data_IF_480269050887
#
_entry.id   IF_480269050887
#
_cell.length_a   1.000
_cell.length_b   1.000
_cell.length_c   1.000
_cell.angle_alpha   90.00
_cell.angle_beta   90.00
_cell.angle_gamma   90.00
#
_symmetry.space_group_name_H-M   'P 1'
#
loop_
_entity.id
_entity.type
_entity.pdbx_description
1 polymer ?
#
# COMPACT_ATOMS: atom_id res chain seq x y z
N UNK A 1 1.54 -15.49 -25.71
CA UNK A 1 1.03 -15.55 -24.75
C UNK A 1 2.01 -15.81 -23.71
N UNK A 2 2.13 -17.50 -23.87
CA UNK A 2 3.23 -17.63 -22.40
C UNK A 2 4.62 -18.33 -22.56
N UNK A 3 5.00 -18.30 -24.30
CA UNK A 3 6.21 -17.87 -24.87
C UNK A 3 7.18 -16.83 -23.89
N UNK A 4 6.11 -15.56 -24.39
CA UNK A 4 7.07 -14.08 -24.08
C UNK A 4 7.55 -14.22 -22.52
N UNK A 5 6.62 -14.55 -21.41
CA UNK A 5 6.55 -14.57 -20.05
C UNK A 5 7.81 -15.20 -19.92
N UNK A 6 7.99 -16.61 -20.42
CA UNK A 6 9.38 -17.76 -20.24
C UNK A 6 10.37 -16.92 -20.85
N UNK A 7 10.52 -16.00 -22.13
CA UNK A 7 11.71 -15.70 -22.16
C UNK A 7 12.29 -13.58 -21.68
N UNK A 8 11.45 -13.44 -20.82
CA UNK A 8 11.46 -12.26 -19.88
C UNK A 8 11.59 -12.68 -18.40
N UNK A 9 11.43 -14.15 -17.81
CA UNK A 9 11.77 -14.80 -16.74
C UNK A 9 13.19 -14.96 -16.96
N UNK A 10 13.40 -15.57 -18.06
CA UNK A 10 15.31 -15.95 -18.56
C UNK A 10 16.09 -14.41 -18.46
N UNK A 11 15.41 -13.20 -18.48
CA UNK A 11 16.43 -12.24 -18.44
C UNK A 11 16.63 -11.56 -17.78
N UNK A 12 16.18 -11.46 -16.52
CA UNK A 12 16.02 -10.90 -15.01
C UNK A 12 15.54 -12.31 -14.20
N UNK A 13 16.14 -13.25 -13.98
CA UNK A 13 15.45 -14.36 -13.21
C UNK A 13 16.15 -14.13 -11.56
N UNK A 14 16.97 -13.18 -11.31
CA UNK A 14 17.55 -12.72 -10.19
C UNK A 14 16.28 -11.88 -9.66
N UNK A 15 16.17 -11.51 -10.12
CA UNK A 15 15.02 -10.06 -9.02
C UNK A 15 13.74 -10.82 -9.04
N UNK A 16 13.18 -11.40 -9.94
CA UNK A 16 11.70 -12.28 -9.64
C UNK A 16 11.88 -13.65 -8.52
N UNK A 17 13.18 -13.98 -8.52
CA UNK A 17 13.23 -15.33 -7.57
C UNK A 17 13.85 -14.20 -6.33
N UNK A 18 14.40 -13.32 -5.97
CA UNK A 18 14.73 -12.49 -4.71
C UNK A 18 13.08 -11.79 -4.53
N UNK A 19 12.25 -11.19 -4.99
CA UNK A 19 10.93 -10.85 -5.03
C UNK A 19 10.02 -11.76 -4.31
N UNK A 20 10.27 -13.10 -4.61
CA UNK A 20 8.96 -14.40 -4.57
C UNK A 20 9.90 -15.06 -3.01
N UNK A 21 11.22 -15.01 -2.98
CA UNK A 21 11.80 -15.32 -1.41
C UNK A 21 11.30 -14.80 -0.41
N UNK A 22 10.50 -13.44 0.33
CA UNK A 22 10.28 -12.95 1.04
C UNK A 22 8.56 -13.70 1.41
N UNK A 23 7.85 -14.07 0.01
CA UNK A 23 6.38 -14.27 -0.40
C UNK A 23 6.49 -15.88 0.03
N UNK A 24 7.14 -16.61 -0.24
CA UNK A 24 7.34 -17.63 -0.35
C UNK A 24 7.70 -18.07 1.28
N UNK A 25 8.67 -17.55 1.86
CA UNK A 25 9.23 -17.46 3.01
C UNK A 25 7.91 -17.00 3.78
N UNK A 26 6.96 -16.00 4.04
CA UNK A 26 6.15 -15.33 4.87
C UNK A 26 4.89 -16.73 4.26
N UNK A 27 4.66 -17.31 3.68
CA UNK A 27 3.53 -18.28 3.45
C UNK A 27 4.28 -19.53 3.76
N UNK A 28 5.22 -20.11 4.06
CA UNK A 28 5.86 -21.40 4.67
C UNK A 28 5.44 -21.21 6.46
N UNK A 29 5.61 -19.85 6.88
CA UNK A 29 6.08 -19.40 8.21
C UNK A 29 4.36 -19.38 8.56
N UNK A 30 3.17 -19.18 7.83
CA UNK A 30 1.87 -19.64 7.48
C UNK A 30 1.37 -20.74 8.21
N UNK A 31 2.08 -21.30 6.64
CA UNK A 31 1.79 -22.67 7.09
C UNK A 31 1.84 -23.86 7.73
N UNK A 32 3.17 -23.37 8.03
CA UNK A 32 3.92 -24.26 9.19
C UNK A 32 4.42 -22.69 10.75
N UNK A 33 3.22 -22.82 11.76
CA UNK A 33 3.50 -22.03 12.56
C UNK A 33 4.43 -22.34 13.81
N UNK A 34 4.72 -23.55 13.81
CA UNK A 34 5.89 -24.38 14.83
C UNK A 34 7.25 -23.56 14.20
N UNK A 35 7.37 -23.07 12.92
CA UNK A 35 8.89 -22.38 12.99
C UNK A 35 8.68 -21.15 13.33
N UNK A 36 7.26 -20.68 13.94
CA UNK A 36 7.59 -19.15 14.15
C UNK A 36 7.37 -18.61 15.91
N UNK A 37 7.32 -19.76 16.36
CA UNK A 37 7.33 -19.84 17.87
C UNK A 37 7.73 -19.11 18.65
N UNK A 38 9.30 -18.56 18.63
CA UNK A 38 10.08 -17.92 19.22
C UNK A 38 10.44 -16.16 19.28
N UNK A 39 9.82 -15.43 17.70
CA UNK A 39 9.86 -14.47 17.48
C UNK A 39 8.58 -13.83 17.92
N UNK A 40 7.50 -14.26 18.73
CA UNK A 40 6.56 -13.47 18.95
C UNK A 40 6.17 -13.74 20.31
N UNK A 41 6.87 -14.31 21.14
CA UNK A 41 6.06 -15.01 22.59
C UNK A 41 7.06 -13.91 23.60
N UNK A 42 7.57 -12.62 23.29
CA UNK A 42 8.02 -11.78 23.74
C UNK A 42 6.94 -10.70 23.29
N UNK A 43 6.18 -10.28 24.22
CA UNK A 43 4.97 -9.25 23.86
C UNK A 43 5.24 -7.88 23.80
N UNK A 44 6.02 -7.77 24.65
CA UNK A 44 6.82 -6.28 24.22
C UNK A 44 7.78 -5.82 23.31
N UNK A 45 8.50 -6.99 23.06
CA UNK A 45 9.37 -6.59 22.11
C UNK A 45 8.49 -7.11 20.63
N UNK A 46 7.94 -7.70 19.95
CA UNK A 46 7.71 -8.02 18.93
C UNK A 46 6.44 -6.87 18.60
N UNK A 47 5.69 -5.96 19.97
CA UNK A 47 4.97 -4.71 19.50
C UNK A 47 6.11 -3.50 19.44
N UNK A 48 7.48 -3.73 20.24
CA UNK A 48 8.27 -2.77 19.89
C UNK A 48 9.01 -2.51 17.91
N UNK A 49 8.66 -3.79 17.70
CA UNK A 49 9.35 -4.16 16.26
C UNK A 49 8.32 -3.57 15.83
N UNK A 50 7.37 -4.23 15.31
CA UNK A 50 5.98 -3.29 15.01
C UNK A 50 5.63 -2.20 14.75
N UNK A 51 6.18 -1.45 15.76
CA UNK A 51 6.04 0.23 15.70
C UNK A 51 7.10 0.41 14.83
N UNK A 52 8.63 0.09 15.29
CA UNK A 52 9.56 0.22 14.43
C UNK A 52 9.55 0.31 12.41
N UNK A 53 8.87 -1.45 12.69
CA UNK A 53 8.98 -1.64 11.02
C UNK A 53 7.86 -0.71 10.49
N UNK A 54 6.79 -0.58 10.89
CA UNK A 54 5.70 0.25 10.48
C UNK A 54 5.54 1.40 10.54
N UNK A 55 6.62 2.10 10.85
CA UNK A 55 6.71 3.57 11.52
C UNK A 55 8.14 3.83 9.95
N UNK A 56 9.23 3.14 9.77
CA UNK A 56 10.05 2.72 9.12
C UNK A 56 9.24 2.89 7.80
N UNK A 57 8.25 1.42 7.15
CA UNK A 57 7.67 1.47 6.17
C UNK A 57 6.73 2.65 5.59
N UNK A 58 6.09 2.94 6.43
CA UNK A 58 5.34 4.49 6.59
C UNK A 58 6.37 5.55 5.83
N UNK A 59 7.56 6.02 6.54
CA UNK A 59 8.48 6.76 5.91
C UNK A 59 9.32 6.87 4.36
N UNK A 60 9.42 5.36 4.44
CA UNK A 60 9.78 4.85 2.79
C UNK A 60 8.30 5.14 1.81
N UNK A 61 7.38 4.72 2.19
CA UNK A 61 6.39 4.61 1.37
C UNK A 61 6.53 6.94 1.63
N UNK A 62 6.57 7.68 2.27
CA UNK A 62 6.25 8.75 2.30
C UNK A 62 7.46 9.43 1.09
N UNK A 63 8.67 8.89 1.36
CA UNK A 63 9.52 9.23 0.06
C UNK A 63 9.50 8.75 -1.06
N UNK A 64 8.45 7.65 -1.07
CA UNK A 64 8.26 6.89 -2.47
C UNK A 64 6.94 8.26 -2.89
N UNK A 65 6.70 8.68 -2.44
CA UNK A 65 5.45 9.59 -2.81
C UNK A 65 5.80 10.83 -3.37
N UNK A 66 7.31 11.54 -2.57
CA UNK A 66 7.99 12.66 -2.67
C UNK A 66 8.43 12.57 -4.55
N UNK A 67 9.49 11.26 -4.53
CA UNK A 67 9.44 10.86 -5.52
C UNK A 67 8.65 10.72 -7.01
N UNK A 68 7.52 9.91 -6.80
CA UNK A 68 6.42 10.05 -7.44
C UNK A 68 5.85 11.08 -7.75
N UNK A 69 6.22 12.30 -6.90
CA UNK A 69 5.19 13.78 -7.30
C UNK A 69 6.42 14.84 -7.81
N UNK A 70 7.96 14.13 -7.74
CA UNK A 70 8.87 15.12 -8.27
C UNK A 70 9.48 14.80 -9.26
N UNK A 71 9.08 13.01 -10.14
CA UNK A 71 10.10 12.68 -10.94
C UNK A 71 9.15 13.05 -12.37
N UNK A 72 8.24 13.98 -12.12
CA UNK A 72 7.52 14.30 -13.57
C UNK A 72 7.66 15.71 -14.08
N UNK A 73 8.38 16.48 -13.17
CA UNK A 73 8.67 18.06 -13.93
C UNK A 73 7.72 18.73 -14.36
N UNK A 74 7.36 19.69 -15.45
CA UNK A 74 6.53 20.66 -15.88
C UNK A 74 5.03 19.91 -16.28
N UNK A 75 5.06 18.33 -16.34
CA UNK A 75 3.88 18.15 -16.98
C UNK A 75 3.22 16.75 -16.11
N UNK A 76 2.07 17.38 -14.87
CA UNK A 76 1.25 16.79 -14.00
C UNK A 76 0.51 16.18 -14.64
N UNK A 77 0.66 14.56 -15.04
CA UNK A 77 -0.73 13.84 -15.57
C UNK A 77 -1.22 13.42 -14.23
N UNK A 78 -2.52 12.03 -15.02
CA UNK A 78 -3.15 12.09 -13.74
C UNK A 78 -2.57 10.70 -13.35
N UNK A 79 -1.93 10.07 -13.71
CA UNK A 79 -1.36 8.88 -13.35
C UNK A 79 -0.66 9.19 -11.84
N UNK A 80 -0.28 10.49 -11.95
CA UNK A 80 1.43 10.74 -11.18
C UNK A 80 0.64 11.21 -9.96
N UNK A 81 -0.53 12.41 -9.97
CA UNK A 81 -1.51 12.03 -8.58
C UNK A 81 -2.04 11.04 -7.95
N UNK A 82 -2.48 10.18 -8.48
CA UNK A 82 -3.15 8.60 -8.20
C UNK A 82 -1.86 8.15 -7.45
N UNK A 83 -0.33 7.53 -7.89
CA UNK A 83 0.67 7.28 -7.58
C UNK A 83 1.16 8.02 -6.53
N UNK A 84 1.27 9.09 -6.05
CA UNK A 84 1.53 9.83 -4.75
C UNK A 84 0.79 10.15 -3.82
N UNK A 85 -1.25 9.96 -4.39
CA UNK A 85 -2.14 9.57 -3.43
C UNK A 85 -1.80 8.75 -2.69
N UNK A 86 -1.61 7.50 -3.45
CA UNK A 86 -1.48 5.97 -2.63
C UNK A 86 -0.48 5.66 -2.09
N UNK A 87 0.52 6.18 -2.51
CA UNK A 87 1.81 6.23 -2.11
C UNK A 87 1.57 6.88 0.19
N UNK A 88 1.26 7.91 -0.06
CA UNK A 88 0.38 9.30 0.79
C UNK A 88 -0.54 8.35 2.17
N UNK A 89 -1.54 7.84 1.13
CA UNK A 89 -2.31 7.03 1.62
C UNK A 89 -1.88 5.51 2.96
N UNK A 90 -0.93 5.21 2.01
CA UNK A 90 -0.51 3.73 2.33
C UNK A 90 0.43 4.78 3.95
N UNK A 91 1.51 5.48 3.49
CA UNK A 91 2.24 6.16 4.53
C UNK A 91 1.41 6.15 5.57
N UNK A 92 0.60 7.11 5.23
CA UNK A 92 0.07 7.90 6.50
C UNK A 92 -0.94 6.63 7.53
N UNK A 93 -1.74 5.67 6.76
CA UNK A 93 -2.44 4.62 7.83
C UNK A 93 -0.88 3.45 8.24
N UNK A 94 0.16 3.39 7.34
CA UNK A 94 0.89 2.96 8.53
C UNK A 94 1.60 3.59 9.47
N UNK A 95 1.94 4.98 9.48
CA UNK A 95 1.97 5.93 10.63
C UNK A 95 0.51 5.49 11.55
N UNK A 96 -0.58 5.77 11.59
CA UNK A 96 -1.21 5.49 12.14
C UNK A 96 -1.22 3.94 13.04
N UNK A 97 -1.30 3.05 12.32
CA UNK A 97 -1.08 1.73 13.25
C UNK A 97 -0.16 1.85 13.68
N UNK A 98 1.12 2.63 13.62
CA UNK A 98 2.32 2.20 13.89
C UNK A 98 2.27 2.93 15.57
N UNK A 99 1.59 4.19 15.29
CA UNK A 99 1.69 4.90 16.62
C UNK A 99 0.68 4.32 17.49
N UNK A 100 -0.42 3.77 17.17
CA UNK A 100 -1.87 3.14 18.14
C UNK A 100 -0.77 1.94 18.12
N UNK A 101 0.23 1.16 17.70
CA UNK A 101 0.81 -0.03 18.39
C UNK A 101 0.66 -0.16 19.67
N UNK A 102 -0.51 -1.51 20.47
CA UNK A 102 -1.06 -1.15 21.49
C UNK A 102 0.52 -1.62 22.65
N UNK A 103 0.18 -0.95 23.84
CA UNK A 103 1.22 -0.53 25.08
C UNK A 103 2.23 0.30 24.73
N UNK A 104 2.64 0.75 23.23
CA UNK A 104 3.75 1.69 23.50
C UNK A 104 3.85 3.34 23.28
N UNK A 105 2.97 4.00 22.76
CA UNK A 105 2.69 5.02 22.93
C UNK A 105 1.14 5.46 23.77
N UNK A 106 -0.01 3.99 23.26
CA UNK A 106 -1.13 4.10 23.69
C UNK A 106 -1.20 2.48 24.25
N UNK A 107 -1.65 3.04 25.51
CA UNK A 107 -2.13 1.71 26.31
C UNK A 107 -3.01 1.13 26.28
N UNK A 108 -2.83 0.03 26.09
CA UNK A 108 -4.49 -1.11 26.36
C UNK A 108 -4.27 -2.71 25.84
N UNK A 109 -4.97 -3.60 26.09
CA UNK A 109 -4.39 -4.83 25.53
C UNK A 109 -4.55 -5.04 23.80
N UNK A 110 -5.56 -3.92 23.25
CA UNK A 110 -5.98 -3.84 21.99
C UNK A 110 -6.25 -2.43 21.88
N UNK A 111 -5.99 -2.00 20.17
CA UNK A 111 -6.27 -1.11 20.04
C UNK A 111 -7.10 -1.29 18.39
N UNK A 112 -8.47 -0.72 18.29
CA UNK A 112 -8.87 -0.37 16.98
C UNK A 112 -8.27 0.39 15.91
N UNK A 113 -7.88 1.43 16.51
CA UNK A 113 -6.77 2.50 15.51
C UNK A 113 -6.27 1.30 14.75
N UNK A 114 -5.54 0.40 15.46
CA UNK A 114 -4.35 -0.30 14.85
C UNK A 114 -4.55 -1.45 13.74
N UNK A 115 -5.37 -2.20 14.14
CA UNK A 115 -6.08 -2.65 13.55
C UNK A 115 -6.83 -2.14 12.17
N UNK A 116 -7.81 -1.18 12.81
CA UNK A 116 -8.62 -0.76 11.26
C UNK A 116 -7.15 0.22 10.28
N UNK A 117 -6.36 0.78 10.52
CA UNK A 117 -5.20 1.20 10.19
C UNK A 117 -4.65 0.57 9.09
N UNK A 118 -4.04 -0.86 9.78
CA UNK A 118 -3.27 -1.81 8.81
C UNK A 118 -4.36 -2.72 8.09
N UNK A 119 -5.97 -2.52 8.20
CA UNK A 119 -6.60 -2.96 7.14
C UNK A 119 -7.27 -2.07 6.02
N UNK A 120 -7.37 -1.52 5.92
CA UNK A 120 -7.83 -0.29 5.32
C UNK A 120 -6.07 0.36 4.54
N UNK A 121 -4.74 0.54 5.13
CA UNK A 121 -3.68 0.54 4.44
C UNK A 121 -3.61 0.16 3.11
N UNK A 122 -3.72 -1.09 2.63
CA UNK A 122 -3.90 -1.71 1.55
C UNK A 122 -4.85 -1.54 0.79
N UNK A 123 -6.13 -1.34 1.02
CA UNK A 123 -7.21 -1.36 -0.12
C UNK A 123 -6.80 -0.52 -0.72
N UNK A 124 -7.04 0.73 -0.23
CA UNK A 124 -7.05 2.28 -0.13
C UNK A 124 -6.10 2.72 -1.15
N UNK A 125 -4.77 2.09 -0.54
CA UNK A 125 -3.59 2.41 -1.43
C UNK A 125 -3.70 1.73 -2.57
N UNK A 126 -4.00 0.62 -3.05
CA UNK A 126 -4.20 -0.33 -4.26
C UNK A 126 -5.26 0.05 -5.09
N UNK A 127 -6.40 1.15 -4.63
CA UNK A 127 -7.44 1.57 -5.30
C UNK A 127 -6.53 3.09 -6.07
N UNK A 128 -5.73 3.38 -5.73
CA UNK A 128 -5.23 5.06 -5.81
C UNK A 128 -3.73 3.99 -7.39
N UNK A 129 -3.65 2.83 -6.81
CA UNK A 129 -2.33 2.46 -7.85
C UNK A 129 -2.97 2.30 -8.80
N UNK A 130 -4.21 1.38 -8.46
CA UNK A 130 -4.79 0.67 -9.76
C UNK A 130 -5.52 2.00 -11.07
N UNK A 131 -5.94 3.11 -10.77
CA UNK A 131 -6.61 4.04 -10.81
C UNK A 131 -5.57 5.18 -11.77
N UNK A 132 -3.99 4.60 -10.96
CA UNK A 132 -2.62 5.39 -11.75
C UNK A 132 -2.71 4.42 -13.26
N UNK A 133 -2.67 3.27 -13.41
CA UNK A 133 -2.51 2.63 -14.48
C UNK A 133 -3.51 2.64 -15.52
N UNK A 134 -4.46 3.27 -15.26
CA UNK A 134 -5.73 3.56 -16.28
C UNK A 134 -5.34 4.46 -17.23
N UNK A 135 -5.82 4.22 -18.79
CA UNK A 135 -5.64 5.48 -19.66
C UNK A 135 -6.63 5.94 -19.82
N UNK A 136 -6.67 7.30 -18.85
CA UNK A 136 -7.51 8.33 -18.89
C UNK A 136 -7.78 9.09 -20.21
N UNK A 137 -8.83 9.32 -20.85
CA UNK A 137 -9.71 9.96 -21.61
C UNK A 137 -8.83 11.74 -21.24
N UNK A 138 -8.24 12.37 -22.28
CA UNK A 138 -7.91 13.50 -22.15
C UNK A 138 -8.84 14.82 -21.28
N UNK A 139 -9.86 14.21 -21.10
CA UNK A 139 -11.20 14.99 -20.59
C UNK A 139 -11.15 14.91 -19.63
N UNK A 140 -10.85 13.61 -18.91
CA UNK A 140 -10.71 13.12 -17.54
C UNK A 140 -9.52 13.51 -16.67
N UNK A 141 -8.45 13.16 -17.90
CA UNK A 141 -7.09 13.69 -17.51
C UNK A 141 -7.21 15.10 -16.85
N UNK A 142 -7.46 16.04 -17.91
CA UNK A 142 -7.58 17.16 -17.46
C UNK A 142 -8.24 17.50 -16.29
N UNK A 143 -9.79 17.13 -16.06
CA UNK A 143 -10.40 17.69 -14.97
C UNK A 143 -9.75 17.16 -13.71
N UNK A 144 -9.04 16.25 -13.98
CA UNK A 144 -8.30 15.52 -12.82
C UNK A 144 -6.86 16.25 -12.35
N UNK A 145 -6.21 16.60 -13.04
CA UNK A 145 -5.41 17.90 -13.13
C UNK A 145 -5.65 19.04 -12.96
N UNK A 146 -6.73 19.70 -13.27
CA UNK A 146 -7.49 20.46 -13.00
C UNK A 146 -8.06 20.94 -11.14
N UNK A 147 -8.55 19.65 -10.46
CA UNK A 147 -8.95 19.56 -9.48
C UNK A 147 -7.64 18.90 -8.56
N UNK A 148 -6.46 18.88 -8.92
CA UNK A 148 -5.24 18.10 -7.90
C UNK A 148 -5.38 18.54 -6.54
N UNK A 149 -5.48 20.05 -6.46
CA UNK A 149 -5.53 20.37 -5.24
C UNK A 149 -6.29 20.39 -4.30
N UNK A 150 -8.02 20.02 -4.72
CA UNK A 150 -9.03 19.69 -4.18
C UNK A 150 -9.10 18.11 -3.72
N UNK A 151 -8.25 17.36 -4.66
CA UNK A 151 -8.43 15.55 -4.31
C UNK A 151 -6.66 15.56 -3.32
N UNK A 152 -5.94 16.70 -3.10
CA UNK A 152 -5.26 17.03 -1.94
C UNK A 152 -5.55 16.88 -0.68
N UNK A 153 -6.69 18.03 -0.41
CA UNK A 153 -7.32 18.91 0.61
C UNK A 153 -8.35 17.41 0.87
N UNK A 154 -9.06 16.56 -0.01
CA UNK A 154 -10.34 15.51 0.21
C UNK A 154 -9.45 14.73 0.74
N UNK A 155 -8.26 14.44 0.37
CA UNK A 155 -7.59 13.04 0.99
C UNK A 155 -7.05 13.00 2.73
N UNK A 156 -6.45 14.66 2.53
CA UNK A 156 -5.98 15.05 3.84
C UNK A 156 -7.21 15.03 4.96
N UNK A 157 -8.03 15.75 4.68
CA UNK A 157 -9.78 15.73 5.21
C UNK A 157 -9.83 14.40 6.15
N UNK A 158 -10.01 13.45 5.07
CA UNK A 158 -10.20 11.89 4.88
C UNK A 158 -9.40 11.30 5.95
N UNK A 159 -7.96 11.67 5.92
CA UNK A 159 -7.35 11.26 7.13
C UNK A 159 -7.36 11.88 8.32
N UNK A 160 -7.05 13.06 8.33
CA UNK A 160 -7.58 13.82 9.80
C UNK A 160 -9.03 13.43 10.17
N UNK A 161 -9.91 13.53 9.53
CA UNK A 161 -11.34 12.37 10.01
C UNK A 161 -11.20 11.56 10.41
N UNK A 162 -10.43 10.37 9.95
CA UNK A 162 -10.24 9.27 10.38
C UNK A 162 -9.50 8.82 11.37
N UNK A 163 -8.49 9.64 11.43
CA UNK A 163 -7.31 10.08 12.92
C UNK A 163 -8.50 10.46 14.30
N UNK A 164 -9.32 11.81 13.65
CA UNK A 164 -10.35 11.62 14.88
C UNK A 164 -10.76 11.23 15.26
N UNK A 165 -11.83 10.25 14.39
CA UNK A 165 -13.07 8.94 14.49
C UNK A 165 -11.84 7.55 15.76
N UNK A 166 -11.17 7.34 14.77
CA UNK A 166 -10.39 6.24 15.34
C UNK A 166 -9.30 6.82 17.29
N UNK A 167 -9.02 7.56 17.04
CA UNK A 167 -8.92 7.99 18.26
C UNK A 167 -9.66 8.67 19.88
N UNK A 168 -10.78 9.47 19.05
CA UNK A 168 -11.72 9.85 19.75
C UNK A 168 -12.99 9.01 19.89
N UNK A 169 -13.24 8.30 19.18
CA UNK A 169 -14.78 7.38 19.04
C UNK A 169 -14.10 6.04 18.93
N UNK A 170 -13.12 5.14 19.50
CA UNK A 170 -12.83 3.89 19.48
C UNK A 170 -13.70 2.88 19.07
N UNK A 171 -14.98 3.11 19.93
CA UNK A 171 -16.14 2.33 20.08
C UNK A 171 -17.13 2.17 18.74
N UNK A 172 -16.76 3.37 18.06
CA UNK A 172 -16.97 2.86 16.43
C UNK A 172 -16.51 1.98 15.53
N UNK A 173 -14.84 2.04 16.07
CA UNK A 173 -13.88 1.15 15.24
C UNK A 173 -13.87 -0.57 15.49
N UNK A 174 -14.33 -0.70 16.69
CA UNK A 174 -14.68 -2.05 17.51
C UNK A 174 -16.03 -2.20 17.23
N UNK A 175 -17.18 -1.94 16.81
CA UNK A 175 -18.77 -2.22 16.12
C UNK A 175 -17.85 -2.53 14.94
N UNK A 176 -17.42 -2.23 14.43
CA UNK A 176 -16.95 -2.72 12.81
C UNK A 176 -15.99 -4.15 13.10
N UNK A 177 -15.68 -4.21 13.88
CA UNK A 177 -14.81 -5.84 14.58
C UNK A 177 -15.92 -7.49 14.43
N UNK A 178 -17.45 -7.02 14.56
CA UNK A 178 -18.04 -7.82 14.96
C UNK A 178 -18.14 -8.79 13.49
N UNK A 179 -18.01 -8.44 12.45
CA UNK A 179 -17.65 -8.93 10.77
C UNK A 179 -16.53 -9.15 10.84
N UNK A 180 -15.70 -9.97 11.88
CA UNK A 180 -14.45 -10.12 11.13
C UNK A 180 -15.05 -11.83 10.94
N UNK A 181 -14.78 -12.74 10.46
CA UNK A 181 -13.44 -12.69 9.41
C UNK A 181 -13.48 -12.16 8.06
N UNK A 182 -15.03 -11.66 7.42
CA UNK A 182 -15.32 -10.84 6.44
C UNK A 182 -14.97 -9.41 6.16
N UNK A 183 -15.11 -8.83 6.37
CA UNK A 183 -14.40 -7.43 6.15
C UNK A 183 -13.30 -7.57 6.27
N UNK A 184 -11.84 -8.26 6.77
CA UNK A 184 -10.76 -8.22 6.56
C UNK A 184 -10.23 -9.15 5.77
N UNK A 185 -11.15 -10.32 4.51
CA UNK A 185 -10.90 -11.18 3.91
C UNK A 185 -11.46 -10.32 2.64
N UNK A 186 -12.88 -9.41 2.78
CA UNK A 186 -12.87 -8.74 2.01
C UNK A 186 -11.72 -7.48 1.51
N UNK A 187 -11.38 -7.32 2.13
CA UNK A 187 -10.12 -6.29 1.97
C UNK A 187 -8.82 -6.99 1.31
N UNK A 188 -8.86 -7.72 1.86
CA UNK A 188 -7.56 -8.78 1.14
C UNK A 188 -7.59 -9.17 -0.27
N UNK A 189 -8.54 -9.98 -0.29
CA UNK A 189 -8.85 -10.19 -2.13
C UNK A 189 -8.98 -8.92 -2.52
N UNK A 190 -9.79 -7.69 -2.59
CA UNK A 190 -9.92 -6.69 -3.06
C UNK A 190 -8.31 -5.66 -3.36
N UNK A 191 -7.56 -6.40 -2.31
CA UNK A 191 -6.04 -5.64 -2.17
C UNK A 191 -5.39 -6.31 -3.14
N UNK A 192 -5.43 -7.64 -2.93
CA UNK A 192 -4.64 -8.11 -3.94
C UNK A 192 -5.27 -8.37 -5.23
N UNK A 193 -6.27 -8.29 -5.85
CA UNK A 193 -6.72 -8.28 -7.16
C UNK A 193 -6.58 -7.17 -7.78
N UNK A 194 -6.65 -5.72 -6.67
CA UNK A 194 -6.25 -4.51 -7.60
C UNK A 194 -4.59 -4.89 -7.34
N UNK A 195 -3.69 -4.97 -6.88
CA UNK A 195 -2.30 -4.73 -6.76
C UNK A 195 -1.86 -5.96 -8.33
N UNK A 196 -2.32 -7.00 -8.08
CA UNK A 196 -2.00 -8.22 -9.27
C UNK A 196 -2.37 -7.37 -10.90
N UNK A 197 -3.48 -6.63 -10.96
CA UNK A 197 -3.99 -5.80 -11.53
C UNK A 197 -2.90 -4.63 -11.98
N UNK A 198 -2.69 -3.81 -11.21
CA UNK A 198 -1.66 -2.43 -11.67
C UNK A 198 -0.37 -3.51 -11.60
N UNK A 199 -0.07 -3.98 -11.30
CA UNK A 199 1.19 -4.75 -11.87
C UNK A 199 1.51 -5.46 -12.83
N UNK A 200 0.46 -6.17 -13.29
CA UNK A 200 -0.35 -6.52 -15.00
C UNK A 200 -0.24 -5.22 -16.02
N UNK A 201 -1.08 -4.26 -15.62
CA UNK A 201 -1.22 -3.26 -16.78
C UNK A 201 0.19 -2.59 -16.62
N UNK A 202 0.89 -1.87 -15.38
CA UNK A 202 2.01 -1.28 -15.49
C UNK A 202 3.67 -2.23 -16.44
N UNK A 203 3.26 -3.30 -16.44
CA UNK A 203 4.04 -4.35 -17.17
C UNK A 203 3.19 -4.32 -18.91
N UNK A 204 1.94 -3.86 -19.05
CA UNK A 204 1.79 -4.15 -20.26
C UNK A 204 2.19 -3.28 -20.78
N UNK A 205 1.82 -1.63 -20.24
CA UNK A 205 1.98 -0.40 -20.64
C UNK A 205 3.44 -0.52 -21.29
N UNK A 206 4.08 -1.09 -19.88
CA UNK A 206 6.09 -0.65 -20.16
C UNK A 206 6.42 -1.39 -21.47
N UNK A 207 5.69 -2.87 -21.59
CA UNK A 207 6.06 -3.53 -22.71
C UNK A 207 5.42 -3.29 -24.09
N UNK A 208 4.09 -2.70 -24.33
CA UNK A 208 3.69 -2.46 -25.73
C UNK A 208 3.57 -0.58 -26.08
N UNK A 209 3.50 -0.31 -24.77
CA UNK A 209 3.35 1.63 -24.85
C UNK A 209 5.56 1.95 -24.87
N UNK A 210 5.52 2.97 -25.85
CA UNK A 210 6.78 3.61 -25.56
C UNK A 210 6.49 4.55 -25.06
N UNK A 211 5.57 4.66 -23.85
CA UNK A 211 5.39 5.62 -23.49
C UNK A 211 5.19 6.32 -22.03
N UNK A 212 5.73 5.15 -21.28
CA UNK A 212 6.31 5.16 -19.55
C UNK A 212 7.24 5.63 -19.42
N UNK A 213 7.26 7.30 -18.55
CA UNK A 213 8.38 7.53 -18.61
C UNK A 213 9.89 6.78 -17.66
N UNK A 214 10.53 6.64 -18.39
CA UNK A 214 12.01 6.37 -17.79
C UNK A 214 11.29 4.59 -16.89
N UNK A 215 11.74 3.11 -17.74
CA UNK A 215 12.08 2.31 -17.32
C UNK A 215 12.30 2.07 -15.68
N UNK A 216 13.06 3.26 -14.92
CA UNK A 216 13.88 3.49 -13.62
C UNK A 216 12.56 3.30 -12.67
N UNK A 217 11.30 3.79 -12.96
CA UNK A 217 10.43 3.74 -12.12
C UNK A 217 9.26 2.33 -12.40
N UNK A 218 9.44 1.66 -13.56
CA UNK A 218 9.10 -0.07 -13.37
C UNK A 218 9.61 -0.54 -12.65
N UNK A 219 10.75 -0.61 -11.95
CA UNK A 219 11.18 -1.36 -11.05
C UNK A 219 10.81 -1.26 -9.38
N UNK A 220 10.40 0.59 -8.99
CA UNK A 220 9.66 0.41 -7.85
C UNK A 220 8.58 0.01 -7.70
N UNK A 221 7.35 -0.20 -8.99
CA UNK A 221 5.99 -1.05 -8.74
C UNK A 221 6.43 -2.37 -8.93
N UNK A 222 7.94 -2.93 -9.23
CA UNK A 222 8.17 -4.68 -9.12
C UNK A 222 8.97 -4.72 -7.16
N UNK A 223 9.22 -3.47 -6.65
CA UNK A 223 9.53 -3.80 -5.41
C UNK A 223 8.06 -3.70 -4.16
#
# INVERSE_FOLDING_TARGET
AMSELVFHIKRRPGTAVFLAIPLVFFAVLRFLPVLDVHAWSLSWYTRLIQYYFGAFASFIALIAALFANSALGEKTSARSIFLTIGFIALSALFLFSSLATPNILIEGASNPTFIWSIRLSLPISALFFAASTIDWPQNAEKFIVRFRRLFWLAGLLLLLTFGIFAFGQPALLESLMQFDPILPNLFGALSITLLLWTAWRARVLNWYGSTMINGRLAVVFLL
#
